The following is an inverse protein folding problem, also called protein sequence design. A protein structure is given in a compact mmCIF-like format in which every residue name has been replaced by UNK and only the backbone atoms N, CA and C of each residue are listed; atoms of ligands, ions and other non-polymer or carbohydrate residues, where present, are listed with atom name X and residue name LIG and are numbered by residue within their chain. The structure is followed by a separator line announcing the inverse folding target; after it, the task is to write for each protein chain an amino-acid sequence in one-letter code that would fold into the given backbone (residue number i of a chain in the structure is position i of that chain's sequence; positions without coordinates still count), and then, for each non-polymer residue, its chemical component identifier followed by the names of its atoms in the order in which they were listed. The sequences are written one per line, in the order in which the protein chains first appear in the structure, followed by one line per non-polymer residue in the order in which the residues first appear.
data_IF_886922893164
#
_entry.id   IF_886922893164
#
_cell.length_a   1.000
_cell.length_b   1.000
_cell.length_c   1.000
_cell.angle_alpha   90.00
_cell.angle_beta   90.00
_cell.angle_gamma   90.00
#
_symmetry.space_group_name_H-M   'P 1'
#
loop_
_entity.id
_entity.type
_entity.pdbx_description
1 polymer ?
#
# COMPACT_ATOMS: atom_id res chain seq x y z
N UNK A 1 1.25 24.75 5.72
CA UNK A 1 0.50 25.67 4.08
C UNK A 1 -0.62 26.14 4.66
N UNK A 2 -2.04 25.52 4.77
CA UNK A 2 -2.80 26.44 5.39
C UNK A 2 -2.55 27.06 7.09
N UNK A 3 -2.17 26.00 7.63
CA UNK A 3 -1.63 26.85 8.54
C UNK A 3 -0.02 26.88 8.73
N UNK A 4 0.34 28.72 9.18
CA UNK A 4 1.57 28.68 8.85
C UNK A 4 2.91 28.41 10.22
N UNK A 5 2.86 26.93 10.35
CA UNK A 5 3.23 26.20 11.52
C UNK A 5 5.11 26.21 11.31
N UNK A 6 6.26 26.28 11.66
CA UNK A 6 7.34 26.44 11.43
C UNK A 6 7.59 24.74 11.67
N UNK A 7 7.15 23.64 10.88
CA UNK A 7 7.67 22.45 11.06
C UNK A 7 7.89 21.69 9.65
N UNK A 8 8.56 21.00 9.41
CA UNK A 8 8.83 20.16 8.16
C UNK A 8 8.49 18.91 8.36
N UNK A 9 8.02 17.99 7.26
CA UNK A 9 7.46 17.18 6.97
C UNK A 9 7.98 16.13 6.11
N UNK A 10 8.70 15.53 7.05
CA UNK A 10 9.08 14.85 6.49
C UNK A 10 8.65 12.98 6.31
N UNK A 11 8.35 13.02 4.54
CA UNK A 11 7.89 11.35 4.07
C UNK A 11 9.05 10.37 4.74
N UNK A 12 8.29 8.89 5.16
CA UNK A 12 8.72 7.64 4.92
C UNK A 12 8.10 6.77 3.97
N UNK A 13 9.01 5.65 3.66
CA UNK A 13 8.51 4.30 2.77
C UNK A 13 7.31 3.59 3.81
N UNK A 14 6.24 3.34 3.24
CA UNK A 14 5.83 2.32 4.00
C UNK A 14 5.86 1.02 4.64
N UNK A 15 6.55 0.32 5.56
CA UNK A 15 6.80 -0.42 6.33
C UNK A 15 5.84 -1.73 5.83
N UNK A 16 6.50 -2.81 5.45
CA UNK A 16 5.90 -4.01 5.13
C UNK A 16 7.02 -5.50 5.54
N UNK A 17 5.71 -6.20 5.93
CA UNK A 17 6.34 -7.79 6.40
C UNK A 17 6.66 -8.16 5.18
N UNK A 18 7.67 -9.29 5.29
CA UNK A 18 8.25 -10.28 4.42
C UNK A 18 6.82 -10.91 2.88
N UNK A 19 6.14 -10.74 3.07
CA UNK A 19 4.85 -11.11 2.22
C UNK A 19 4.54 -10.36 1.49
N UNK A 20 4.30 -8.65 2.24
CA UNK A 20 4.44 -7.86 1.08
C UNK A 20 3.25 -6.64 2.11
N UNK A 21 2.75 -7.42 3.14
CA UNK A 21 1.29 -6.88 3.34
C UNK A 21 2.08 -5.56 4.58
N UNK A 22 1.30 -4.30 4.29
CA UNK A 22 1.91 -3.33 4.94
C UNK A 22 1.42 -3.58 6.14
N UNK A 23 2.82 -2.89 7.36
CA UNK A 23 2.22 -3.09 8.71
C UNK A 23 1.19 -1.97 9.32
N UNK A 24 0.61 -2.52 9.89
CA UNK A 24 -0.82 -1.70 10.47
C UNK A 24 -1.11 -2.49 12.30
N UNK A 25 -1.21 -1.78 12.93
CA UNK A 25 -2.01 -2.30 13.87
C UNK A 25 -2.91 -2.80 14.28
N UNK A 26 -4.12 -2.20 12.99
CA UNK A 26 -4.61 -3.24 12.38
C UNK A 26 -5.06 -4.16 11.84
N UNK A 27 -4.37 -4.86 11.07
CA UNK A 27 -3.74 -6.39 10.96
C UNK A 27 -4.11 -7.06 12.28
N UNK A 28 -4.10 -7.22 13.57
CA UNK A 28 -4.49 -7.80 14.86
C UNK A 28 -5.90 -8.38 14.71
N UNK A 29 -6.20 -7.17 13.76
CA UNK A 29 -8.11 -8.15 13.15
C UNK A 29 -8.11 -9.28 12.67
N UNK A 30 -7.07 -9.28 11.90
CA UNK A 30 -7.25 -10.56 11.12
C UNK A 30 -7.37 -11.78 11.43
N UNK A 31 -8.03 -12.58 11.06
CA UNK A 31 -8.22 -14.00 11.45
C UNK A 31 -6.92 -14.68 10.42
N UNK A 32 -6.13 -15.99 10.79
CA UNK A 32 -5.39 -16.22 9.73
C UNK A 32 -5.62 -16.54 8.77
N UNK A 33 -6.90 -16.71 8.13
CA UNK A 33 -7.07 -17.15 6.63
C UNK A 33 -7.41 -15.85 6.02
N UNK A 34 -8.03 -14.39 6.68
CA UNK A 34 -7.84 -13.08 6.11
C UNK A 34 -6.30 -12.57 6.41
N UNK A 35 -5.22 -13.09 6.80
CA UNK A 35 -4.02 -13.06 6.93
C UNK A 35 -3.16 -13.29 5.87
N UNK A 36 -3.59 -14.62 5.25
CA UNK A 36 -3.29 -15.09 3.95
C UNK A 36 -3.36 -14.31 3.35
N UNK A 37 -4.07 -14.09 2.66
CA UNK A 37 -5.17 -13.34 1.82
C UNK A 37 -4.58 -12.00 1.71
N UNK A 38 -4.79 -10.97 3.10
CA UNK A 38 -4.40 -9.53 3.03
C UNK A 38 -3.40 -9.09 1.92
N UNK A 39 -1.75 -9.72 1.79
CA UNK A 39 -0.89 -9.31 0.99
C UNK A 39 -1.55 -8.95 -0.54
N UNK A 40 -2.09 -9.53 -1.09
CA UNK A 40 -3.01 -9.69 -2.39
C UNK A 40 -3.41 -7.74 -2.83
N UNK A 41 -3.57 -7.43 -1.85
CA UNK A 41 -4.38 -6.16 -1.93
C UNK A 41 -2.85 -5.04 -2.67
N UNK A 42 -1.50 -5.42 -1.68
CA UNK A 42 -0.20 -4.92 -2.67
C UNK A 42 0.39 -5.68 -3.99
N UNK A 43 -0.29 -6.63 -4.36
CA UNK A 43 0.16 -7.52 -5.36
C UNK A 43 -0.52 -6.54 -6.45
N UNK A 44 -1.72 -6.44 -6.14
CA UNK A 44 -3.08 -6.12 -7.05
C UNK A 44 -2.45 -4.34 -7.22
N UNK A 45 -2.08 -3.65 -6.24
CA UNK A 45 -1.48 -2.13 -6.33
C UNK A 45 -0.34 -1.83 -7.21
N UNK A 46 0.76 -3.60 -7.70
CA UNK A 46 2.00 -3.45 -8.01
C UNK A 46 1.63 -3.74 -9.55
N UNK A 47 0.48 -4.69 -10.04
CA UNK A 47 -0.13 -4.54 -10.96
C UNK A 47 -0.57 -3.50 -11.96
N UNK A 48 -1.38 -2.60 -11.07
CA UNK A 48 -1.72 -1.56 -11.33
C UNK A 48 -0.60 -0.80 -12.20
N UNK A 49 0.20 -0.61 -11.38
CA UNK A 49 1.32 0.58 -11.02
C UNK A 49 2.21 0.23 -12.04
N UNK A 50 2.60 -1.00 -12.67
CA UNK A 50 2.53 -1.63 -13.37
C UNK A 50 2.36 -1.23 -15.14
N UNK A 51 1.10 -1.46 -15.51
CA UNK A 51 0.31 -0.89 -15.96
C UNK A 51 0.37 0.42 -16.73
N UNK A 52 0.31 1.40 -15.73
CA UNK A 52 0.26 2.53 -15.92
C UNK A 52 1.77 2.63 -16.40
N UNK A 53 2.91 2.45 -15.64
CA UNK A 53 4.34 2.76 -15.94
C UNK A 53 4.86 2.40 -17.36
N UNK A 54 3.42 1.31 -18.06
CA UNK A 54 3.64 0.70 -19.35
C UNK A 54 2.87 1.48 -19.98
N UNK A 55 2.21 2.90 -19.58
CA UNK A 55 1.31 3.82 -20.72
C UNK A 55 -0.02 3.12 -20.65
N UNK A 56 -0.63 2.14 -20.08
CA UNK A 56 -2.17 1.93 -20.03
C UNK A 56 -2.61 3.22 -19.18
N UNK A 57 -3.55 3.85 -19.71
CA UNK A 57 -4.66 5.33 -19.22
C UNK A 57 -5.69 4.65 -18.13
N UNK A 58 -6.11 3.33 -18.56
CA UNK A 58 -6.95 2.60 -17.96
C UNK A 58 -6.80 1.34 -17.49
N UNK A 59 -5.88 1.22 -16.32
CA UNK A 59 -5.78 0.30 -15.49
C UNK A 59 -6.59 -0.77 -15.53
N UNK A 60 -6.76 -1.69 -15.32
CA UNK A 60 -7.54 -2.90 -14.81
C UNK A 60 -7.20 -3.89 -13.73
N UNK A 61 -8.09 -4.22 -12.67
CA UNK A 61 -7.60 -5.51 -12.09
C UNK A 61 -7.35 -6.93 -12.69
N UNK A 62 -6.86 -7.50 -12.59
CA UNK A 62 -6.21 -9.21 -13.01
C UNK A 62 -8.03 -9.51 -13.07
#
# INVERSE_FOLDING_TARGET
HEFNHDVELIAAPIARANDGLALSSRNAYLNDEQRKIAPGLYRALQYVERQIKDGVMEPKLL
#
